data_IF_918440603560
#
_entry.id   IF_918440603560
#
_cell.length_a   1.000
_cell.length_b   1.000
_cell.length_c   1.000
_cell.angle_alpha   90.00
_cell.angle_beta   90.00
_cell.angle_gamma   90.00
#
_symmetry.space_group_name_H-M   'P 1'
#
loop_
_entity.id
_entity.type
_entity.pdbx_description
1 polymer ?
#
# COMPACT_ATOMS: atom_id res chain seq x y z
N UNK A 1 -11.95 25.54 12.29
CA UNK A 1 -12.48 24.97 10.68
C UNK A 1 -13.70 24.28 10.31
N UNK A 2 -14.07 24.71 9.36
CA UNK A 2 -15.26 23.66 9.04
C UNK A 2 -14.87 22.43 9.43
N UNK A 3 -15.96 21.42 10.22
CA UNK A 3 -15.62 19.98 10.12
C UNK A 3 -15.75 19.28 8.89
N UNK A 4 -14.95 18.70 8.14
CA UNK A 4 -15.28 17.37 7.35
C UNK A 4 -16.36 17.39 6.99
N UNK A 5 -17.34 17.19 6.15
CA UNK A 5 -18.52 16.11 5.92
C UNK A 5 -18.02 15.25 4.67
N UNK A 6 -18.97 14.34 5.08
CA UNK A 6 -19.24 13.05 3.82
C UNK A 6 -19.42 13.64 2.39
N UNK A 7 -18.51 13.79 1.93
CA UNK A 7 -18.45 14.00 0.39
C UNK A 7 -18.97 13.08 -0.69
N UNK A 8 -19.52 11.83 -0.24
CA UNK A 8 -20.30 10.44 -1.35
C UNK A 8 -21.59 10.52 -1.53
N UNK A 9 -21.46 10.88 -2.60
CA UNK A 9 -23.07 10.95 -3.24
C UNK A 9 -23.41 9.71 -3.96
N UNK A 10 -23.74 8.78 -3.18
CA UNK A 10 -24.16 7.19 -3.81
C UNK A 10 -25.04 7.91 -5.26
N UNK A 11 -26.19 8.54 -5.12
CA UNK A 11 -27.03 8.48 -6.80
C UNK A 11 -25.73 8.88 -7.28
N UNK A 12 -25.05 10.32 -7.46
CA UNK A 12 -24.12 10.77 -8.27
C UNK A 12 -22.90 9.37 -8.67
N UNK A 13 -22.63 8.99 -7.83
CA UNK A 13 -21.46 7.71 -8.35
C UNK A 13 -22.25 6.94 -9.20
N UNK A 14 -23.73 5.98 -8.70
CA UNK A 14 -24.56 5.65 -9.55
C UNK A 14 -25.11 6.06 -10.82
N UNK A 15 -25.44 7.70 -10.87
CA UNK A 15 -26.46 7.90 -11.96
C UNK A 15 -24.66 7.89 -12.91
N UNK A 16 -23.24 8.28 -12.81
CA UNK A 16 -22.29 8.68 -13.78
C UNK A 16 -21.20 7.15 -13.88
N UNK A 17 -22.09 5.67 -13.51
CA UNK A 17 -21.86 4.99 -13.88
C UNK A 17 -22.79 4.37 -15.07
N UNK A 18 -24.17 4.43 -15.01
CA UNK A 18 -25.22 4.18 -15.53
C UNK A 18 -25.33 5.15 -16.87
N UNK A 19 -24.55 6.34 -16.74
CA UNK A 19 -24.84 6.99 -18.10
C UNK A 19 -23.32 7.13 -18.87
N UNK A 20 -22.19 6.29 -18.55
CA UNK A 20 -20.94 5.94 -19.13
C UNK A 20 -21.42 4.99 -20.02
N UNK A 21 -21.11 5.58 -21.58
CA UNK A 21 -21.33 4.77 -22.44
C UNK A 21 -19.61 4.55 -23.54
N UNK A 22 -19.35 4.21 -23.14
CA UNK A 22 -17.94 3.54 -24.12
C UNK A 22 -17.77 3.59 -25.30
N UNK A 23 -17.10 4.69 -25.95
CA UNK A 23 -16.26 4.17 -27.33
C UNK A 23 -14.77 4.25 -27.92
N UNK A 24 -14.73 3.47 -28.56
CA UNK A 24 -13.19 3.07 -28.78
C UNK A 24 -12.32 4.31 -28.98
N UNK A 25 -12.70 5.57 -29.65
CA UNK A 25 -12.05 6.77 -29.74
C UNK A 25 -12.11 7.58 -28.44
N UNK A 26 -13.43 7.11 -27.67
CA UNK A 26 -13.24 7.99 -26.30
C UNK A 26 -12.21 7.39 -25.15
N UNK A 27 -12.40 6.20 -25.24
CA UNK A 27 -11.12 4.91 -24.34
C UNK A 27 -9.43 5.24 -25.05
N UNK A 28 -9.73 5.58 -26.11
CA UNK A 28 -8.03 6.24 -26.46
C UNK A 28 -7.64 7.26 -26.03
N UNK A 29 -8.68 8.26 -26.14
CA UNK A 29 -8.71 9.82 -25.98
C UNK A 29 -8.45 9.76 -23.91
N UNK A 30 -9.28 8.67 -23.16
CA UNK A 30 -9.03 9.02 -21.92
C UNK A 30 -7.31 8.58 -21.40
N UNK A 31 -7.59 7.21 -22.08
CA UNK A 31 -5.75 6.41 -21.68
C UNK A 31 -4.48 7.47 -22.29
N UNK A 32 -4.68 8.46 -23.32
CA UNK A 32 -3.83 9.38 -24.19
C UNK A 32 -4.01 10.47 -22.91
N UNK A 33 -4.79 10.71 -22.34
CA UNK A 33 -4.95 11.83 -20.78
C UNK A 33 -4.24 11.29 -19.92
N UNK A 34 -4.05 10.17 -19.49
CA UNK A 34 -3.87 9.52 -18.60
C UNK A 34 -2.24 9.52 -18.43
N UNK A 35 -1.80 8.96 -20.20
CA UNK A 35 -0.01 8.95 -20.12
C UNK A 35 0.36 10.22 -20.35
N UNK A 36 -0.13 11.16 -20.26
CA UNK A 36 0.17 12.45 -20.12
C UNK A 36 0.28 12.96 -18.95
N UNK A 37 0.06 12.02 -17.96
CA UNK A 37 0.34 12.05 -16.22
C UNK A 37 -0.82 13.19 -15.69
N UNK A 38 -1.73 13.06 -16.30
CA UNK A 38 -3.49 13.82 -16.00
C UNK A 38 -4.10 13.25 -15.11
N UNK A 39 -4.67 13.06 -14.11
CA UNK A 39 -5.72 12.21 -13.46
C UNK A 39 -6.54 12.49 -14.28
N UNK A 40 -7.75 10.94 -13.89
CA UNK A 40 -8.84 10.99 -15.00
C UNK A 40 -9.87 11.76 -14.11
N UNK A 41 -10.94 12.16 -14.59
CA UNK A 41 -12.41 12.58 -13.81
C UNK A 41 -13.46 11.53 -13.58
N UNK A 42 -14.58 11.50 -13.10
CA UNK A 42 -15.38 10.63 -12.59
C UNK A 42 -16.10 10.03 -13.78
N UNK A 43 -16.47 10.74 -14.48
CA UNK A 43 -17.08 10.34 -16.04
C UNK A 43 -15.79 9.30 -16.70
N UNK A 44 -14.82 9.71 -16.61
CA UNK A 44 -13.85 9.44 -17.83
C UNK A 44 -13.60 7.87 -16.91
N UNK A 45 -13.31 7.66 -15.65
CA UNK A 45 -12.50 6.64 -14.66
C UNK A 45 -14.27 5.92 -15.26
N UNK A 46 -15.46 6.48 -15.25
CA UNK A 46 -16.93 5.22 -15.33
C UNK A 46 -16.45 4.96 -16.49
N UNK A 47 -16.12 5.08 -17.51
CA UNK A 47 -15.66 4.92 -18.96
C UNK A 47 -15.13 3.80 -19.42
N UNK A 48 -14.01 3.76 -18.72
CA UNK A 48 -12.81 2.72 -18.57
C UNK A 48 -13.75 1.67 -17.53
N UNK A 49 -14.98 1.77 -16.44
CA UNK A 49 -15.10 0.96 -15.85
C UNK A 49 -15.94 0.51 -16.51
N UNK A 50 -17.01 0.61 -17.54
CA UNK A 50 -17.87 -0.05 -18.22
C UNK A 50 -17.73 -0.21 -19.91
N UNK A 51 -16.13 -0.60 -19.43
CA UNK A 51 -15.54 -1.02 -21.05
C UNK A 51 -15.31 -2.72 -21.17
N UNK A 52 -16.41 -3.29 -21.18
CA UNK A 52 -16.43 -4.76 -21.36
C UNK A 52 -15.97 -5.29 -23.04
N UNK A 53 -15.70 -4.50 -24.05
CA UNK A 53 -15.13 -5.41 -25.27
C UNK A 53 -13.99 -6.02 -24.70
N UNK A 54 -13.43 -7.17 -25.07
CA UNK A 54 -11.67 -7.44 -24.43
C UNK A 54 -11.07 -6.80 -25.47
N UNK A 55 -11.18 -6.21 -26.91
CA UNK A 55 -10.24 -5.12 -27.27
C UNK A 55 -10.17 -3.61 -26.62
N UNK A 56 -11.42 -3.56 -25.80
CA UNK A 56 -10.94 -2.53 -25.00
C UNK A 56 -10.07 -2.45 -23.72
N UNK A 57 -10.51 -3.46 -23.09
CA UNK A 57 -9.55 -3.90 -21.74
C UNK A 57 -8.19 -4.09 -21.92
N UNK A 58 -8.32 -5.17 -22.77
CA UNK A 58 -6.68 -4.90 -23.36
C UNK A 58 -5.87 -3.63 -23.59
N UNK A 59 -6.39 -2.42 -24.42
CA UNK A 59 -6.33 -1.39 -24.53
C UNK A 59 -5.53 -0.56 -23.20
N UNK A 60 -6.70 -0.59 -22.47
CA UNK A 60 -6.54 -0.74 -20.54
C UNK A 60 -5.56 -0.78 -20.36
N UNK A 61 -4.93 -2.48 -20.29
CA UNK A 61 -4.07 -2.76 -19.87
C UNK A 61 -2.63 -2.56 -20.25
N UNK A 62 -2.62 -2.21 -21.36
CA UNK A 62 -1.59 -1.93 -22.16
C UNK A 62 -1.18 -0.47 -21.52
N UNK A 63 -2.37 0.79 -21.51
CA UNK A 63 -2.02 2.33 -21.20
C UNK A 63 -1.74 1.97 -19.43
N UNK A 64 -1.91 0.99 -18.69
CA UNK A 64 -1.79 1.42 -17.46
C UNK A 64 0.10 0.71 -17.54
N UNK A 65 0.02 -0.34 -18.18
CA UNK A 65 1.32 -0.61 -17.82
C UNK A 65 2.39 0.22 -18.49
N UNK A 66 2.24 1.02 -19.25
CA UNK A 66 2.56 1.77 -20.20
C UNK A 66 2.71 3.34 -19.08
N UNK A 67 1.96 3.42 -18.37
CA UNK A 67 2.34 4.68 -17.45
C UNK A 67 2.81 4.01 -16.08
N UNK A 68 2.57 3.08 -15.78
CA UNK A 68 3.63 2.51 -14.63
C UNK A 68 5.64 2.69 -14.84
N UNK A 69 5.37 2.21 -16.24
CA UNK A 69 6.60 2.07 -16.59
C UNK A 69 7.57 4.03 -16.70
N UNK A 70 6.24 4.76 -17.32
CA UNK A 70 6.72 5.74 -17.29
C UNK A 70 7.02 6.80 -16.33
N UNK A 71 6.31 6.62 -15.14
CA UNK A 71 6.18 7.13 -13.56
C UNK A 71 6.94 6.12 -12.99
N UNK A 72 7.19 4.91 -12.61
CA UNK A 72 7.57 4.07 -11.40
C UNK A 72 9.04 3.10 -12.04
N UNK A 73 8.87 2.72 -13.41
CA UNK A 73 9.51 2.02 -13.90
C UNK A 73 9.24 0.49 -13.74
N UNK A 74 10.34 -0.21 -13.47
CA UNK A 74 10.40 -1.57 -12.96
C UNK A 74 10.85 -1.54 -11.27
N UNK A 75 10.95 -0.64 -10.72
CA UNK A 75 11.10 -0.12 -9.30
C UNK A 75 9.62 -1.29 -8.35
N UNK A 76 9.95 -1.76 -7.60
CA UNK A 76 8.95 -2.21 -6.76
C UNK A 76 9.17 -2.13 -5.02
N UNK A 77 8.91 -1.37 -4.58
CA UNK A 77 9.15 -0.90 -2.99
C UNK A 77 8.55 -2.09 -1.91
N UNK A 78 9.06 -2.63 -0.95
CA UNK A 78 8.95 -4.10 -0.37
C UNK A 78 8.70 -3.32 0.72
N UNK A 79 7.51 -4.09 1.55
CA UNK A 79 7.75 -3.87 3.03
C UNK A 79 7.04 -4.88 3.61
N UNK A 80 6.52 -4.62 5.04
CA UNK A 80 5.88 -6.07 5.73
C UNK A 80 5.12 -5.64 6.91
N UNK A 81 3.72 -6.18 6.53
CA UNK A 81 2.76 -5.45 8.39
C UNK A 81 3.06 -6.21 9.41
N UNK A 82 3.17 -5.76 10.62
CA UNK A 82 2.94 -6.16 11.85
C UNK A 82 1.77 -6.11 12.54
N UNK A 83 1.21 -6.90 12.94
CA UNK A 83 0.21 -6.55 13.57
C UNK A 83 0.83 -7.06 15.06
N UNK A 84 0.65 -5.22 15.89
CA UNK A 84 0.65 -5.39 16.96
C UNK A 84 -0.23 -5.72 17.99
N UNK A 85 -1.21 -5.52 17.90
CA UNK A 85 -2.46 -6.35 18.62
C UNK A 85 -3.98 -6.41 18.32
N UNK A 86 -5.09 -7.20 18.28
CA UNK A 86 -6.11 -7.96 17.71
C UNK A 86 -7.23 -7.56 18.29
N UNK A 87 -7.38 -7.01 19.61
CA UNK A 87 -8.83 -6.54 20.29
C UNK A 87 -9.30 -5.63 19.72
N UNK A 88 -10.78 -5.89 19.68
CA UNK A 88 -11.55 -4.86 18.63
C UNK A 88 -12.75 -5.12 19.49
N UNK A 89 -13.48 -4.08 19.77
CA UNK A 89 -14.89 -3.37 19.94
C UNK A 89 -15.47 -3.18 18.77
N UNK A 90 -15.22 -3.97 17.32
CA UNK A 90 -16.66 -3.52 16.41
C UNK A 90 -16.74 -4.95 16.01
N UNK A 91 -17.85 -5.09 15.74
CA UNK A 91 -17.93 -6.12 14.96
C UNK A 91 -18.78 -6.39 13.26
N UNK A 92 -17.60 -6.12 12.88
CA UNK A 92 -17.26 -6.01 10.74
C UNK A 92 -17.69 -7.47 10.51
N UNK A 93 -18.72 -7.68 9.64
CA UNK A 93 -19.20 -9.17 9.22
C UNK A 93 -18.03 -9.81 8.62
N UNK A 94 -17.09 -9.01 7.94
CA UNK A 94 -16.04 -9.68 6.92
C UNK A 94 -14.95 -9.78 7.97
N UNK A 95 -14.60 -9.72 9.28
CA UNK A 95 -13.61 -9.64 10.09
C UNK A 95 -13.11 -10.48 10.85
N UNK A 96 -11.99 -11.37 10.84
CA UNK A 96 -11.75 -12.25 11.36
C UNK A 96 -11.67 -11.72 13.24
N UNK A 97 -11.14 -10.55 13.09
CA UNK A 97 -11.49 -9.98 14.74
C UNK A 97 -12.20 -8.88 15.11
N UNK A 98 -13.28 -9.47 14.68
CA UNK A 98 -14.51 -9.09 15.26
C UNK A 98 -15.01 -9.60 16.66
N UNK A 99 -16.00 -8.36 17.48
CA UNK A 99 -16.02 -8.54 19.12
C UNK A 99 -16.32 -9.76 19.25
N UNK A 100 -17.35 -10.22 18.52
CA UNK A 100 -18.07 -11.79 18.65
C UNK A 100 -17.56 -13.00 18.52
N UNK A 101 -16.25 -12.77 18.02
CA UNK A 101 -15.91 -13.87 17.65
C UNK A 101 -14.70 -14.28 18.54
N UNK A 102 -15.11 -15.53 19.06
CA UNK A 102 -14.62 -15.99 20.53
C UNK A 102 -13.62 -17.15 20.03
N UNK A 103 -13.50 -17.75 18.81
CA UNK A 103 -12.24 -18.93 18.48
C UNK A 103 -11.15 -17.83 18.22
N UNK A 104 -10.57 -16.48 18.02
CA UNK A 104 -9.82 -15.91 17.57
C UNK A 104 -9.30 -15.49 19.18
N UNK A 105 -7.79 -15.95 19.02
CA UNK A 105 -7.11 -15.61 20.18
C UNK A 105 -6.29 -14.11 20.24
N UNK A 106 -7.27 -13.22 21.40
CA UNK A 106 -6.86 -12.40 21.84
C UNK A 106 -5.15 -11.81 22.51
N UNK A 107 -4.77 -11.50 21.41
CA UNK A 107 -3.31 -10.82 21.99
C UNK A 107 -2.93 -9.28 21.70
N UNK A 108 -2.14 -8.60 22.63
CA UNK A 108 -1.41 -7.55 22.51
C UNK A 108 0.04 -7.60 23.03
N UNK A 109 0.89 -7.27 21.87
CA UNK A 109 2.24 -7.38 22.02
C UNK A 109 2.79 -6.63 22.94
N UNK A 110 3.56 -7.02 24.13
CA UNK A 110 4.10 -5.90 24.96
C UNK A 110 5.28 -5.35 23.89
N UNK A 111 5.77 -4.12 24.62
CA UNK A 111 7.20 -3.70 24.02
C UNK A 111 8.05 -4.63 23.79
N UNK A 112 8.71 -5.96 24.66
CA UNK A 112 9.78 -6.64 24.27
C UNK A 112 9.27 -7.68 23.36
N UNK A 113 8.05 -8.17 23.20
CA UNK A 113 8.01 -8.68 22.04
C UNK A 113 7.78 -8.26 20.90
N UNK A 114 7.13 -7.15 21.27
CA UNK A 114 7.19 -6.19 19.62
C UNK A 114 8.48 -5.91 19.09
N UNK A 115 9.91 -5.57 19.74
CA UNK A 115 11.18 -5.21 19.36
C UNK A 115 11.66 -6.74 19.14
N UNK A 116 11.04 -8.20 19.64
CA UNK A 116 11.50 -9.24 19.23
C UNK A 116 11.04 -9.64 17.51
N UNK A 117 9.77 -9.11 17.18
CA UNK A 117 9.48 -9.41 15.94
C UNK A 117 10.22 -8.36 15.28
N UNK A 118 10.22 -6.74 15.76
CA UNK A 118 11.20 -5.87 14.39
C UNK A 118 12.62 -6.44 14.25
N UNK A 119 13.10 -7.52 15.72
CA UNK A 119 14.23 -7.84 15.14
C UNK A 119 14.30 -8.91 14.13
N UNK A 120 13.23 -9.85 14.03
CA UNK A 120 13.44 -10.85 12.97
C UNK A 120 12.82 -10.06 11.78
N UNK A 121 12.10 -9.42 11.65
CA UNK A 121 11.95 -8.77 10.40
C UNK A 121 13.43 -8.30 9.84
N UNK A 122 14.17 -7.81 10.90
CA UNK A 122 15.27 -6.80 10.81
C UNK A 122 16.29 -7.66 10.26
N UNK A 123 16.59 -8.88 10.47
CA UNK A 123 16.97 -10.00 10.24
C UNK A 123 16.95 -10.87 9.11
N UNK A 124 15.52 -10.61 8.33
CA UNK A 124 15.15 -10.66 7.19
C UNK A 124 15.48 -9.95 5.60
N UNK A 125 15.82 -8.69 6.37
CA UNK A 125 16.11 -7.60 5.63
C UNK A 125 15.06 -6.35 5.50
N UNK A 126 13.99 -6.62 6.04
CA UNK A 126 13.18 -5.28 6.14
C UNK A 126 13.75 -4.32 6.45
N UNK A 127 12.93 -3.01 5.63
CA UNK A 127 13.23 -1.56 6.07
C UNK A 127 12.06 -0.85 6.53
N UNK A 128 10.78 -1.10 6.04
CA UNK A 128 10.01 -0.24 6.18
C UNK A 128 8.20 -1.74 6.24
N UNK A 129 7.78 -0.89 7.51
CA UNK A 129 6.62 -1.88 8.27
C UNK A 129 5.53 -1.03 8.49
N UNK A 130 4.37 -1.72 8.45
CA UNK A 130 2.69 -1.03 8.44
C UNK A 130 2.73 -1.77 9.48
N UNK A 131 2.45 -1.18 10.55
CA UNK A 131 1.38 -1.14 12.35
C UNK A 131 0.30 -1.45 12.10
N UNK A 132 -0.58 -2.79 12.69
CA UNK A 132 -1.71 -2.81 12.19
C UNK A 132 -2.41 -2.93 13.76
N UNK A 133 -3.39 -2.62 14.24
CA UNK A 133 -3.84 -2.71 15.22
C UNK A 133 -4.89 -3.15 15.18
N UNK A 134 -6.30 -3.53 16.14
CA UNK A 134 -7.46 -3.55 16.03
C UNK A 134 -8.10 -2.32 16.41
N UNK A 135 -9.44 -2.27 16.87
CA UNK A 135 -9.91 -0.99 17.84
C UNK A 135 -10.54 -1.05 18.71
N UNK A 136 -9.29 -0.75 19.61
CA UNK A 136 -9.64 -1.08 21.23
C UNK A 136 -9.28 0.18 21.95
N UNK A 137 -9.94 0.60 23.45
CA UNK A 137 -9.32 1.42 24.18
C UNK A 137 -8.11 1.60 24.49
N UNK A 138 -7.58 -0.01 24.12
CA UNK A 138 -6.18 -0.16 24.83
C UNK A 138 -4.93 -0.13 23.43
N UNK A 139 -5.56 0.90 22.15
CA UNK A 139 -4.89 1.43 21.22
C UNK A 139 -5.33 2.45 21.18
N UNK A 140 -5.19 3.25 22.18
CA UNK A 140 -5.20 4.56 21.96
C UNK A 140 -4.11 5.37 21.16
N UNK A 141 -3.95 6.34 20.47
CA UNK A 141 -2.67 7.45 20.11
C UNK A 141 -1.23 7.24 21.05
N UNK A 142 -1.48 7.14 22.21
CA UNK A 142 -0.34 6.82 23.08
C UNK A 142 0.48 5.68 22.87
N UNK A 143 -0.18 4.47 23.45
CA UNK A 143 0.15 3.48 22.84
C UNK A 143 0.84 3.37 21.41
N UNK A 144 0.04 3.93 20.62
CA UNK A 144 0.50 3.70 19.11
C UNK A 144 1.84 4.34 18.80
N UNK A 145 1.91 5.55 19.54
CA UNK A 145 2.79 6.22 19.40
C UNK A 145 4.27 5.93 19.93
N UNK A 146 4.02 5.18 21.37
CA UNK A 146 4.86 4.39 22.46
C UNK A 146 5.57 3.07 21.19
N UNK A 147 4.77 2.25 20.30
CA UNK A 147 5.18 1.22 19.81
C UNK A 147 5.48 1.64 18.30
N UNK A 148 5.29 2.96 17.85
CA UNK A 148 6.21 3.10 16.47
C UNK A 148 7.51 3.94 17.34
N UNK A 149 7.47 4.57 18.52
CA UNK A 149 9.15 4.66 19.11
C UNK A 149 10.07 3.42 19.63
N UNK A 150 9.44 2.29 19.97
CA UNK A 150 9.81 1.17 19.76
C UNK A 150 10.70 0.14 18.73
N UNK A 151 9.56 0.48 17.98
CA UNK A 151 10.36 -0.13 16.15
C UNK A 151 11.39 0.94 15.80
N UNK A 152 11.33 2.22 15.43
CA UNK A 152 12.31 2.79 15.63
C UNK A 152 13.88 2.80 16.80
N UNK A 153 13.69 2.59 18.21
CA UNK A 153 14.05 2.42 19.09
C UNK A 153 15.03 0.71 18.86
N UNK A 154 14.61 -0.16 18.07
CA UNK A 154 15.07 -1.54 18.21
C UNK A 154 16.38 -1.49 16.69
N UNK A 155 17.03 -2.49 17.12
CA UNK A 155 18.16 -2.46 15.94
C UNK A 155 18.93 -3.79 16.39
N UNK A 156 19.00 -4.77 15.12
CA UNK A 156 19.05 -5.83 14.86
C UNK A 156 20.40 -5.77 13.71
N UNK A 157 21.91 -5.98 14.46
CA UNK A 157 22.96 -5.67 13.56
C UNK A 157 23.31 -4.74 12.90
N UNK A 158 23.19 -4.93 11.38
CA UNK A 158 23.25 -3.82 10.69
C UNK A 158 21.91 -3.36 9.65
N UNK A 159 20.28 -4.32 10.57
CA UNK A 159 19.30 -4.14 10.04
C UNK A 159 18.36 -2.81 11.01
N UNK A 160 17.47 -2.29 10.03
CA UNK A 160 16.87 -1.07 11.03
C UNK A 160 15.59 -0.94 10.53
N UNK A 161 14.37 -0.48 10.94
CA UNK A 161 13.28 0.06 9.96
C UNK A 161 13.19 1.30 9.71
N UNK A 162 13.02 1.78 8.51
CA UNK A 162 13.42 3.26 8.30
C UNK A 162 12.32 4.15 7.99
N UNK A 163 11.27 3.49 7.93
CA UNK A 163 10.17 4.35 7.67
C UNK A 163 8.89 3.11 8.25
N UNK A 164 7.69 3.86 9.12
CA UNK A 164 6.58 2.69 9.44
C UNK A 164 5.42 4.03 9.64
N UNK A 165 4.58 3.14 8.48
CA UNK A 165 3.35 3.09 8.30
C UNK A 165 2.56 2.89 9.44
N UNK A 166 1.15 3.49 9.55
CA UNK A 166 -0.01 3.42 10.55
C UNK A 166 -1.35 2.42 9.76
N UNK A 167 -1.62 1.18 9.78
CA UNK A 167 -2.98 0.90 9.98
C UNK A 167 -3.81 0.81 11.20
N UNK A 168 -4.34 1.60 11.38
CA UNK A 168 -5.98 1.88 12.30
C UNK A 168 -7.02 2.61 12.33
N UNK A 169 -7.80 1.85 13.27
CA UNK A 169 -9.30 3.09 13.47
C UNK A 169 -8.65 4.65 12.93
N UNK A 170 -9.71 5.67 12.57
CA UNK A 170 -9.55 7.21 12.59
C UNK A 170 -9.28 7.55 14.36
N UNK A 171 -8.70 8.44 14.24
CA UNK A 171 -8.24 9.54 15.58
C UNK A 171 -8.77 10.77 15.38
N UNK A 172 -8.72 11.32 16.25
CA UNK A 172 -8.93 12.61 16.53
C UNK A 172 -7.47 13.77 16.14
N UNK A 173 -8.14 15.14 15.52
CA UNK A 173 -6.86 16.01 15.38
C UNK A 173 -5.73 15.52 16.45
N UNK A 174 -5.68 15.73 17.82
CA UNK A 174 -4.95 15.77 19.27
C UNK A 174 -4.04 14.61 19.06
N UNK A 175 -4.39 13.29 18.70
CA UNK A 175 -4.35 12.02 18.72
C UNK A 175 -3.49 11.75 16.89
N UNK A 176 -3.72 12.53 16.38
CA UNK A 176 -3.20 12.41 14.97
C UNK A 176 -1.60 13.27 15.32
N UNK A 177 -1.78 13.94 15.99
CA UNK A 177 -0.25 15.15 16.26
C UNK A 177 0.61 14.19 17.01
N UNK A 178 0.34 13.54 17.82
CA UNK A 178 0.90 12.79 18.43
C UNK A 178 2.12 11.36 17.73
N UNK A 179 1.13 11.23 16.65
CA UNK A 179 1.78 9.98 15.70
C UNK A 179 2.65 11.01 14.86
N UNK A 180 2.35 12.42 15.17
CA UNK A 180 3.53 13.18 13.67
C UNK A 180 4.74 13.49 14.83
N UNK A 181 4.34 13.59 15.58
CA UNK A 181 5.61 13.68 16.85
C UNK A 181 6.52 12.76 17.14
N UNK A 182 5.95 11.61 16.61
CA UNK A 182 6.67 10.33 16.75
C UNK A 182 7.53 9.94 15.24
N UNK A 183 7.26 10.82 14.13
CA UNK A 183 7.16 10.52 12.86
C UNK A 183 6.77 9.12 12.18
N UNK A 184 5.87 8.77 11.93
CA UNK A 184 5.01 8.32 11.22
C UNK A 184 5.15 8.66 9.81
N UNK A 185 5.25 7.30 8.72
CA UNK A 185 5.47 7.69 7.33
C UNK A 185 3.56 7.92 6.86
N UNK A 186 3.26 6.71 6.62
CA UNK A 186 1.87 7.00 6.07
C UNK A 186 0.70 6.38 7.04
N UNK A 187 -0.38 7.65 7.52
CA UNK A 187 -1.53 6.63 8.35
C UNK A 187 -2.50 6.38 7.08
N UNK A 188 -3.13 5.17 7.34
CA UNK A 188 -3.79 4.23 6.32
C UNK A 188 -5.05 3.90 7.14
N UNK A 189 -6.37 4.54 6.23
CA UNK A 189 -7.50 4.44 6.40
C UNK A 189 -7.77 3.53 5.61
N UNK A 190 -9.04 1.76 5.77
CA UNK A 190 -9.39 1.91 3.95
C UNK A 190 -11.21 2.26 4.76
N UNK A 191 -11.49 2.85 3.72
CA UNK A 191 -13.12 3.33 3.75
C UNK A 191 -13.37 1.72 4.05
N UNK A 192 -13.16 0.76 3.69
CA UNK A 192 -13.28 -0.44 3.89
C UNK A 192 -14.77 -1.02 2.14
N UNK A 193 -15.72 -0.03 2.52
CA UNK A 193 -16.92 0.45 1.29
C UNK A 193 -17.37 1.97 1.42
N UNK A 194 -17.70 2.52 0.10
CA UNK A 194 -18.10 3.68 0.02
C UNK A 194 -19.68 3.59 0.01
N UNK A 195 -19.81 2.25 -0.43
CA UNK A 195 -21.48 3.04 -0.16
C UNK A 195 -22.48 2.73 0.99
N UNK A 196 -23.19 3.62 1.01
CA UNK A 196 -23.58 3.83 2.44
C UNK A 196 -24.31 2.92 3.04
N UNK A 197 -25.29 1.96 2.66
CA UNK A 197 -25.95 1.00 3.04
C UNK A 197 -25.31 -0.26 3.08
N UNK A 198 -24.32 -0.28 2.51
CA UNK A 198 -23.17 -1.86 2.54
C UNK A 198 -22.95 -1.43 3.40
N UNK A 199 -21.81 0.14 4.04
CA UNK A 199 -21.16 0.26 5.09
C UNK A 199 -22.30 -0.20 6.38
N UNK A 200 -23.27 0.51 6.33
CA UNK A 200 -24.49 0.16 7.78
C UNK A 200 -24.70 -1.18 7.91
N UNK A 201 -25.02 -2.12 6.59
CA UNK A 201 -25.22 -3.13 6.89
C UNK A 201 -23.83 -4.20 7.24
N UNK A 202 -22.67 -3.81 7.25
CA UNK A 202 -21.74 -4.75 7.59
C UNK A 202 -20.92 -4.67 8.59
N UNK A 203 -21.00 -2.79 9.01
CA UNK A 203 -20.58 -2.85 10.61
C UNK A 203 -21.83 -2.49 11.54
N UNK A 204 -21.64 -3.78 12.13
CA UNK A 204 -22.93 -3.87 13.32
C UNK A 204 -22.94 -3.17 14.23
N UNK A 205 -21.72 -3.09 14.90
CA UNK A 205 -21.58 -2.48 16.28
C UNK A 205 -20.14 -2.14 16.69
N UNK A 206 -20.23 -0.90 17.34
CA UNK A 206 -18.61 -0.09 17.78
C UNK A 206 -18.77 1.46 17.26
N UNK A 207 -17.86 1.88 17.05
CA UNK A 207 -17.37 3.16 17.00
C UNK A 207 -17.42 2.87 15.39
N UNK A 208 -16.51 2.27 14.68
CA UNK A 208 -16.49 1.69 13.40
C UNK A 208 -17.65 2.12 12.46
N UNK A 209 -19.40 2.32 13.27
CA UNK A 209 -20.18 2.56 12.45
C UNK A 209 -20.66 3.62 11.84
N UNK A 210 -19.85 4.70 12.47
CA UNK A 210 -19.83 5.63 11.87
C UNK A 210 -19.03 6.26 11.20
N UNK A 211 -19.53 6.14 9.84
CA UNK A 211 -19.48 6.72 7.99
C UNK A 211 -19.03 7.69 8.31
N UNK A 212 -19.31 8.79 8.93
CA UNK A 212 -18.94 10.15 8.65
C UNK A 212 -17.41 10.41 9.20
N UNK A 213 -17.55 9.64 10.21
CA UNK A 213 -16.06 9.70 11.47
C UNK A 213 -15.14 9.31 10.95
N UNK A 214 -15.70 7.85 10.10
CA UNK A 214 -14.17 7.17 9.22
C UNK A 214 -14.08 8.32 7.68
N UNK A 215 -15.00 8.15 7.47
CA UNK A 215 -14.49 8.88 5.89
C UNK A 215 -13.51 10.40 5.92
N UNK A 216 -13.97 11.20 7.06
CA UNK A 216 -13.20 12.38 7.34
C UNK A 216 -12.50 12.17 7.87
N UNK A 217 -11.70 10.75 8.38
CA UNK A 217 -10.28 10.61 9.53
C UNK A 217 -8.92 10.81 8.96
N UNK A 218 -9.06 10.99 7.83
CA UNK A 218 -7.81 11.62 6.74
C UNK A 218 -7.56 12.40 6.59
N UNK A 219 -8.98 13.51 6.33
CA UNK A 219 -9.21 15.14 6.69
C UNK A 219 -8.44 15.43 8.06
N UNK A 220 -8.73 14.58 9.17
CA UNK A 220 -8.39 15.26 10.60
C UNK A 220 -6.64 14.70 10.31
N UNK A 221 -6.03 13.89 9.70
CA UNK A 221 -4.75 13.73 9.85
C UNK A 221 -4.22 14.55 9.21
N UNK A 222 -4.59 14.74 7.83
CA UNK A 222 -3.79 16.00 7.13
C UNK A 222 -3.87 17.54 8.14
N UNK A 223 -5.33 18.01 8.34
CA UNK A 223 -5.68 18.75 9.12
C UNK A 223 -4.46 18.88 10.70
N UNK A 224 -4.44 17.79 11.29
CA UNK A 224 -3.05 17.59 12.67
C UNK A 224 -1.53 17.30 11.33
N UNK A 225 -1.44 17.81 9.65
CA UNK A 225 -0.21 17.35 9.57
C UNK A 225 0.25 16.43 8.89
N UNK A 226 -0.47 15.67 9.16
CA UNK A 226 0.58 14.23 8.53
C UNK A 226 -0.32 14.39 7.10
N UNK A 227 1.06 14.55 6.36
CA UNK A 227 0.47 15.00 5.04
C UNK A 227 0.84 13.63 4.02
N UNK A 228 1.39 12.56 4.11
CA UNK A 228 1.23 11.05 3.46
C UNK A 228 0.38 10.69 4.24
N UNK A 229 -0.98 9.97 3.37
CA UNK A 229 -2.60 9.13 3.95
C UNK A 229 -2.38 8.38 2.59
N UNK A 230 -2.50 6.96 3.48
CA UNK A 230 -3.62 6.29 2.63
C UNK A 230 -4.67 5.71 2.53
N UNK A 231 -5.35 5.66 1.29
CA UNK A 231 -6.46 5.64 1.36
C UNK A 231 -6.96 3.96 0.76
N UNK A 232 -8.18 3.19 0.96
CA UNK A 232 -8.60 1.63 0.29
C UNK A 232 -9.42 1.27 0.33
N UNK A 233 -9.87 -0.28 0.20
CA UNK A 233 -11.10 -0.38 -0.20
C UNK A 233 -11.35 -1.90 -0.05
N UNK A 234 -11.79 -2.81 0.80
CA UNK A 234 -12.31 -3.86 1.08
C UNK A 234 -13.18 -4.48 -0.59
N UNK A 235 -12.69 -4.98 -1.56
CA UNK A 235 -13.25 -5.15 -2.48
C UNK A 235 -14.17 -6.58 -2.38
N UNK A 236 -15.12 -6.99 -2.69
CA UNK A 236 -16.08 -7.78 -2.36
C UNK A 236 -17.09 -7.50 -1.42
N UNK A 237 -16.81 -6.35 -0.92
CA UNK A 237 -18.64 -5.86 -0.25
C UNK A 237 -19.54 -5.55 -0.96
N UNK A 238 -19.08 -4.50 -2.13
CA UNK A 238 -20.43 -4.52 -2.81
C UNK A 238 -19.37 -3.59 -4.52
N UNK A 239 -20.31 -3.46 -5.27
CA UNK A 239 -20.05 -3.35 -6.57
C UNK A 239 -18.11 -2.96 -7.27
N UNK A 240 -17.64 -3.32 -7.82
CA UNK A 240 -15.96 -3.42 -7.31
C UNK A 240 -16.18 -1.66 -8.58
N UNK A 241 -17.36 -1.45 -9.27
CA UNK A 241 -16.78 -0.25 -10.03
C UNK A 241 -17.51 1.16 -9.15
N UNK A 242 -18.20 0.49 -8.48
CA UNK A 242 -19.09 1.83 -7.35
C UNK A 242 -17.66 2.36 -6.87
N UNK A 243 -16.99 1.37 -6.09
CA UNK A 243 -16.16 1.33 -5.03
C UNK A 243 -14.48 2.41 -6.19
N UNK A 244 -14.30 1.55 -6.93
CA UNK A 244 -13.21 2.57 -7.65
C UNK A 244 -13.68 3.81 -7.99
N UNK A 245 -14.99 4.37 -8.11
CA UNK A 245 -15.28 5.30 -7.88
C UNK A 245 -15.39 6.60 -7.18
N UNK A 246 -15.46 5.81 -6.13
CA UNK A 246 -15.64 6.03 -4.22
C UNK A 246 -14.33 5.91 -4.14
N UNK A 247 -12.98 5.83 -4.09
CA UNK A 247 -11.84 5.70 -4.54
C UNK A 247 -11.64 7.23 -4.66
N UNK A 248 -11.49 7.18 -6.73
CA UNK A 248 -11.22 8.53 -7.16
C UNK A 248 -11.90 9.68 -6.51
N UNK A 249 -13.10 9.85 -5.90
CA UNK A 249 -13.60 10.69 -5.40
C UNK A 249 -13.02 11.11 -4.21
N UNK A 250 -12.84 10.53 -3.35
CA UNK A 250 -12.09 10.61 -1.71
C UNK A 250 -10.60 11.43 -2.64
N UNK A 251 -9.93 10.37 -3.19
CA UNK A 251 -8.48 11.51 -4.33
C UNK A 251 -9.09 13.05 -4.73
N UNK A 252 -9.98 13.20 -5.35
CA UNK A 252 -10.37 14.35 -5.74
C UNK A 252 -10.89 15.03 -4.32
N UNK A 253 -11.37 14.38 -3.31
CA UNK A 253 -11.31 15.89 -2.10
C UNK A 253 -10.44 15.93 -1.60
N UNK A 254 -9.60 15.25 -1.43
CA UNK A 254 -8.27 15.52 -0.75
C UNK A 254 -7.24 16.35 -1.74
N UNK A 255 -6.99 15.80 -2.61
CA UNK A 255 -6.39 17.23 -4.03
C UNK A 255 -7.12 18.53 -3.46
N UNK A 256 -8.39 18.67 -3.57
CA UNK A 256 -9.33 19.86 -3.93
C UNK A 256 -9.19 20.77 -2.72
N UNK A 257 -9.11 19.75 -1.07
CA UNK A 257 -9.13 20.37 0.15
C UNK A 257 -7.61 20.77 0.59
N UNK A 258 -6.70 19.93 0.00
CA UNK A 258 -5.39 19.50 0.78
C UNK A 258 -4.00 20.07 -0.21
N UNK A 259 -4.81 20.02 -1.88
CA UNK A 259 -3.66 20.10 -2.72
C UNK A 259 -3.49 19.05 -3.12
N UNK A 260 -3.45 17.52 -2.43
CA UNK A 260 -2.22 16.74 -2.30
C UNK A 260 -3.48 15.67 -2.35
N UNK A 261 -3.31 14.41 -3.31
CA UNK A 261 -4.34 13.38 -2.85
C UNK A 261 -3.59 12.23 -1.89
N UNK A 262 -4.48 10.92 -1.61
CA UNK A 262 -3.62 10.13 -0.90
C UNK A 262 -2.13 10.11 -1.26
N UNK A 263 -1.15 9.23 -0.58
CA UNK A 263 -0.15 8.81 -1.50
C UNK A 263 0.21 7.10 -1.99
N UNK A 264 -0.85 6.69 -0.96
CA UNK A 264 -1.00 5.34 -1.16
C UNK A 264 -2.61 4.93 -1.47
N UNK A 265 -2.88 3.91 -2.62
CA UNK A 265 -4.27 3.24 -2.40
C UNK A 265 -4.31 1.92 -2.61
N UNK A 266 -4.57 1.30 -1.18
CA UNK A 266 -4.64 -0.18 -0.96
C UNK A 266 -6.33 -0.80 -1.33
N UNK A 267 -5.93 -1.55 -2.48
CA UNK A 267 -7.40 -2.65 -2.58
C UNK A 267 -7.21 -3.99 -3.17
N UNK A 268 -7.43 -3.89 -0.99
CA UNK A 268 -7.68 -5.85 -0.42
C UNK A 268 -8.70 -6.44 -1.28
N UNK A 269 -9.03 -7.67 -1.92
CA UNK A 269 -9.87 -8.26 -1.86
C UNK A 269 -10.71 -9.37 -0.36
N UNK A 270 -11.72 -9.55 -0.34
CA UNK A 270 -12.05 -9.83 0.87
C UNK A 270 -11.43 -11.35 0.81
N UNK A 271 -10.92 -12.27 1.99
CA UNK A 271 -10.46 -13.41 2.07
C UNK A 271 -11.11 -13.88 3.09
N UNK A 272 -11.05 -15.76 3.11
CA UNK A 272 -11.84 -16.51 4.61
C UNK A 272 -10.74 -15.49 5.94
N UNK A 273 -11.54 -15.91 6.61
CA UNK A 273 -11.38 -15.46 8.20
C UNK A 273 -12.06 -16.05 8.91
N UNK A 274 -11.39 -16.28 10.01
CA UNK A 274 -11.97 -17.19 11.65
C UNK A 274 -13.60 -16.60 11.92
N UNK A 275 -14.66 -17.44 11.64
CA UNK A 275 -15.29 -17.37 12.40
C UNK A 275 -16.29 -16.34 11.07
N UNK A 276 -16.05 -16.19 9.74
CA UNK A 276 -16.46 -15.21 9.17
C UNK A 276 -16.95 -15.84 7.65
N UNK A 277 -18.21 -15.66 7.68
CA UNK A 277 -19.47 -16.15 6.45
C UNK A 277 -19.25 -15.51 5.06
N UNK A 278 -18.70 -15.88 4.03
CA UNK A 278 -18.63 -14.23 3.33
C UNK A 278 -19.44 -14.84 2.22
N UNK A 279 -20.53 -13.41 1.91
CA UNK A 279 -21.38 -13.36 0.57
C UNK A 279 -20.72 -13.35 -0.36
N UNK A 280 -21.16 -14.33 -1.40
CA UNK A 280 -20.18 -14.38 -2.84
C UNK A 280 -21.20 -13.28 -3.88
N UNK A 281 -22.09 -12.55 -3.54
CA UNK A 281 -22.79 -11.59 -4.64
C UNK A 281 -21.82 -10.53 -5.49
N UNK A 282 -20.90 -10.44 -4.47
CA UNK A 282 -19.76 -8.81 -4.74
C UNK A 282 -18.42 -9.31 -4.98
N UNK A 283 -18.04 -10.51 -4.89
CA UNK A 283 -16.39 -11.37 -4.88
C UNK A 283 -15.77 -10.76 -6.29
N UNK A 284 -14.96 -10.46 -6.14
CA UNK A 284 -14.60 -9.56 -7.27
C UNK A 284 -13.36 -10.97 -7.94
N UNK A 285 -13.35 -11.32 -9.07
CA UNK A 285 -12.84 -12.52 -9.95
C UNK A 285 -11.58 -11.59 -10.22
N UNK A 286 -10.40 -12.62 -10.93
CA UNK A 286 -9.10 -12.31 -11.18
C UNK A 286 -9.22 -11.33 -11.73
N UNK A 287 -10.10 -11.34 -13.37
CA UNK A 287 -10.05 -10.05 -14.55
C UNK A 287 -10.59 -8.86 -13.86
N UNK A 288 -11.52 -9.09 -12.90
CA UNK A 288 -11.93 -7.68 -12.11
C UNK A 288 -11.18 -6.89 -11.45
N UNK A 289 -10.12 -7.31 -10.70
CA UNK A 289 -9.35 -7.29 -9.86
C UNK A 289 -8.06 -7.15 -10.79
N UNK A 290 -7.55 -7.71 -12.10
CA UNK A 290 -6.88 -6.77 -12.77
C UNK A 290 -7.54 -5.52 -13.84
N UNK A 291 -8.53 -5.42 -14.30
CA UNK A 291 -9.14 -4.21 -14.20
C UNK A 291 -8.82 -3.07 -13.31
N UNK A 292 -9.34 -3.31 -11.88
CA UNK A 292 -9.64 -2.49 -11.11
C UNK A 292 -8.29 -1.87 -10.95
N UNK A 293 -6.77 -2.70 -10.66
CA UNK A 293 -5.60 -2.14 -11.04
C UNK A 293 -5.08 -1.23 -11.75
N UNK A 294 -5.24 -1.71 -13.20
CA UNK A 294 -5.07 -0.51 -14.39
C UNK A 294 -6.07 0.38 -14.46
N UNK A 295 -7.29 0.35 -13.59
CA UNK A 295 -7.77 1.96 -14.29
C UNK A 295 -7.63 2.69 -12.83
N UNK A 296 -7.08 2.25 -11.41
CA UNK A 296 -6.83 2.96 -10.78
C UNK A 296 -5.73 3.46 -11.09
N UNK A 297 -4.56 2.17 -11.67
CA UNK A 297 -3.26 3.10 -11.88
C UNK A 297 -3.65 4.49 -13.65
N UNK A 298 -4.72 4.42 -14.16
CA UNK A 298 -4.75 5.42 -15.06
C UNK A 298 -5.48 6.93 -14.27
N UNK A 299 -6.24 6.22 -13.22
CA UNK A 299 -7.28 7.36 -13.06
C UNK A 299 -6.45 7.72 -11.73
N UNK A 300 -5.07 7.56 -11.32
CA UNK A 300 -4.17 8.82 -10.27
C UNK A 300 -2.88 8.16 -10.90
N UNK A 301 -2.25 8.67 -11.85
CA UNK A 301 -1.20 8.25 -12.25
C UNK A 301 -0.23 8.45 -10.97
N UNK A 302 -0.02 9.29 -10.24
CA UNK A 302 1.23 9.13 -9.18
C UNK A 302 0.67 8.43 -7.85
N UNK A 303 -0.20 8.17 -7.67
CA UNK A 303 -0.53 7.65 -6.33
C UNK A 303 0.20 6.40 -6.04
N UNK A 304 0.83 5.55 -5.13
CA UNK A 304 1.44 4.40 -5.23
C UNK A 304 0.26 3.56 -5.07
N UNK A 305 -0.05 2.53 -5.29
CA UNK A 305 -1.14 0.86 -5.83
C UNK A 305 -0.05 0.35 -4.62
N UNK A 306 -0.82 -0.22 -3.83
CA UNK A 306 -0.61 -1.35 -2.81
C UNK A 306 -1.26 -2.83 -2.84
N UNK A 307 -0.39 -3.92 -3.22
CA UNK A 307 -0.71 -4.91 -3.98
C UNK A 307 -0.01 -5.85 -2.56
N UNK A 308 -1.26 -6.48 -1.40
CA UNK A 308 -0.86 -7.47 -0.48
C UNK A 308 -0.95 -8.85 -0.94
N UNK A 309 -0.13 -9.40 0.35
CA UNK A 309 -0.05 -10.93 -0.14
C UNK A 309 -1.75 -11.98 0.61
N UNK A 310 -2.56 -11.00 0.33
CA UNK A 310 -4.06 -11.32 0.29
C UNK A 310 -3.95 -12.38 -1.17
N UNK A 311 -3.34 -12.15 -2.12
CA UNK A 311 -3.15 -12.92 -3.53
C UNK A 311 -2.24 -13.47 -3.46
N UNK A 312 -2.39 -15.05 -4.34
CA UNK A 312 -1.40 -15.59 -4.42
C UNK A 312 -0.13 -14.96 -5.45
N UNK A 313 1.28 -16.03 -5.38
CA UNK A 313 2.17 -15.56 -6.37
C UNK A 313 1.82 -15.72 -7.78
N UNK A 314 1.16 -16.37 -8.37
CA UNK A 314 0.90 -16.00 -9.58
C UNK A 314 0.05 -15.27 -10.01
N UNK A 315 -1.42 -14.64 -9.43
CA UNK A 315 -1.75 -13.43 -9.73
C UNK A 315 -1.06 -12.26 -9.17
N UNK A 316 -0.25 -11.92 -8.28
CA UNK A 316 0.77 -10.88 -7.93
C UNK A 316 1.34 -10.90 -8.83
N UNK A 317 2.00 -11.92 -9.69
CA UNK A 317 3.03 -11.96 -10.46
C UNK A 317 2.21 -10.88 -11.86
N UNK A 318 0.64 -11.09 -12.40
CA UNK A 318 0.12 -11.13 -13.09
C UNK A 318 0.08 -9.71 -12.98
N UNK A 319 -0.57 -9.16 -11.85
CA UNK A 319 -0.71 -7.42 -11.68
C UNK A 319 -0.04 -6.33 -11.57
N UNK A 320 1.68 -6.70 -11.30
CA UNK A 320 1.96 -5.98 -10.98
C UNK A 320 2.73 -5.08 -12.11
N UNK A 321 2.64 -5.89 -13.28
CA UNK A 321 2.94 -4.59 -14.57
C UNK A 321 1.82 -4.02 -14.88
N UNK A 322 0.68 -3.99 -14.42
CA UNK A 322 -1.01 -3.11 -14.50
C UNK A 322 -0.38 -2.04 -13.43
N UNK A 323 0.22 -1.81 -12.21
CA UNK A 323 -0.04 -0.19 -12.05
C UNK A 323 0.79 -0.79 -10.75
N UNK A 324 1.24 -1.76 -9.91
CA UNK A 324 1.21 -1.90 -8.46
C UNK A 324 2.54 -1.35 -8.64
N UNK A 325 2.78 -0.66 -7.26
CA UNK A 325 3.96 0.11 -6.93
C UNK A 325 5.19 -0.20 -5.40
N UNK A 326 3.94 -0.75 -4.92
CA UNK A 326 4.33 -1.48 -3.42
C UNK A 326 3.65 -2.72 -3.05
N UNK A 327 4.42 -3.93 -2.47
CA UNK A 327 4.25 -4.91 -2.34
C UNK A 327 4.97 -5.36 -0.73
N UNK A 328 3.64 -6.00 0.20
CA UNK A 328 4.94 -6.81 0.86
C UNK A 328 4.83 -7.75 0.61
N UNK A 329 6.09 -8.70 1.42
CA UNK A 329 6.89 -10.08 1.55
C UNK A 329 7.26 -10.66 2.51
N UNK A 330 7.59 -11.65 2.54
CA UNK A 330 8.03 -12.24 4.09
C UNK A 330 6.36 -11.92 4.93
N UNK A 331 5.30 -12.19 4.41
CA UNK A 331 4.51 -11.32 5.29
C UNK A 331 3.97 -12.40 5.96
N UNK A 332 3.92 -12.11 7.43
CA UNK A 332 3.05 -12.56 8.57
C UNK A 332 2.01 -11.92 9.14
N UNK A 333 1.02 -12.31 9.49
CA UNK A 333 0.04 -11.36 9.64
C UNK A 333 -0.24 -12.40 11.84
N UNK A 334 -0.10 -13.17 12.07
CA UNK A 334 -0.20 -13.87 13.18
C UNK A 334 0.52 -13.11 13.97
N UNK A 335 0.28 -12.76 15.06
CA UNK A 335 0.55 -11.98 16.11
C UNK A 335 2.01 -12.78 17.16
N UNK A 336 2.84 -12.23 16.71
CA UNK A 336 4.25 -13.21 17.30
C UNK A 336 4.64 -14.06 15.99
N UNK A 337 4.41 -13.48 14.81
CA UNK A 337 4.62 -14.78 13.46
C UNK A 337 5.63 -14.55 13.13
N UNK A 338 6.35 -13.12 13.11
CA UNK A 338 7.98 -12.97 12.66
C UNK A 338 8.77 -13.69 13.90
N UNK A 339 8.73 -13.82 15.00
CA UNK A 339 9.99 -14.45 15.74
C UNK A 339 9.81 -15.84 15.86
N UNK A 340 8.29 -16.48 15.67
CA UNK A 340 8.19 -18.22 15.98
C UNK A 340 8.66 -18.64 14.72
N UNK A 341 8.74 -17.67 13.69
CA UNK A 341 9.60 -18.84 12.14
C UNK A 341 8.71 -19.73 11.89
N UNK A 342 7.63 -19.54 12.16
CA UNK A 342 6.48 -21.08 11.53
C UNK A 342 6.09 -20.76 10.26
N UNK A 343 5.91 -21.67 9.57
CA UNK A 343 5.40 -21.20 8.18
C UNK A 343 4.02 -21.87 7.72
N UNK A 344 3.29 -23.26 8.82
CA UNK A 344 1.93 -23.02 8.98
C UNK A 344 1.19 -22.24 9.59
N UNK A 345 0.25 -21.51 8.63
CA UNK A 345 -0.80 -19.91 8.88
C UNK A 345 -1.78 -21.12 10.10
N UNK A 346 -2.09 -20.04 10.91
CA UNK A 346 -3.35 -20.55 11.80
C UNK A 346 -4.11 -19.76 11.88
N UNK A 347 -5.34 -19.70 10.96
CA UNK A 347 -6.50 -18.61 11.04
C UNK A 347 -7.15 -18.23 12.38
N UNK A 348 -7.26 -18.40 13.35
CA UNK A 348 -7.32 -18.25 14.69
C UNK A 348 -6.54 -17.14 15.13
N UNK A 349 -4.72 -16.99 14.64
CA UNK A 349 -3.93 -15.95 14.87
C UNK A 349 -3.93 -14.71 14.17
N UNK A 350 -4.45 -15.00 12.66
CA UNK A 350 -4.58 -14.17 11.89
C UNK A 350 -5.45 -13.52 11.70
N UNK A 351 -5.93 -12.20 10.83
CA UNK A 351 -6.72 -11.66 10.61
C UNK A 351 -7.73 -12.30 9.29
N UNK A 352 -6.71 -12.71 8.37
CA UNK A 352 -7.28 -13.11 7.02
C UNK A 352 -6.34 -14.62 6.79
N UNK A 353 -6.78 -15.57 5.69
CA UNK A 353 -5.76 -16.08 4.73
C UNK A 353 -5.23 -15.04 4.06
N UNK A 354 -3.72 -15.73 4.25
CA UNK A 354 -2.76 -15.09 3.34
C UNK A 354 -2.88 -16.32 1.50
N UNK A 355 -2.72 -15.86 0.89
CA UNK A 355 -2.10 -16.33 -0.68
C UNK A 355 -0.84 -16.14 -1.32
N UNK A 356 0.15 -15.73 -0.53
CA UNK A 356 1.21 -15.47 -0.99
C UNK A 356 2.35 -15.60 0.89
N UNK A 357 2.60 -16.89 1.25
CA UNK A 357 3.53 -16.52 2.32
C UNK A 357 4.67 -16.84 2.37
N UNK A 358 5.61 -16.92 0.76
CA UNK A 358 6.74 -17.21 0.58
C UNK A 358 8.03 -16.29 1.22
N UNK A 359 9.00 -16.98 1.33
CA UNK A 359 10.08 -15.59 2.13
C UNK A 359 10.23 -14.30 1.74
N UNK A 360 10.94 -13.06 2.05
CA UNK A 360 11.14 -12.09 1.66
C UNK A 360 12.50 -12.57 0.18
N UNK A 361 12.79 -13.61 0.28
CA UNK A 361 14.76 -13.65 -0.42
C UNK A 361 13.77 -13.91 -1.76
N UNK A 362 12.72 -15.15 -1.76
CA UNK A 362 12.09 -16.06 -2.66
C UNK A 362 10.86 -14.64 -3.30
N UNK A 363 10.42 -14.06 -3.19
CA UNK A 363 9.82 -12.99 -3.46
C UNK A 363 10.54 -11.76 -4.18
N UNK A 364 11.82 -11.71 -3.67
CA UNK A 364 12.86 -10.91 -4.66
C UNK A 364 13.34 -11.81 -5.18
N UNK A 365 13.82 -13.02 -5.40
CA UNK A 365 14.62 -13.65 -6.75
C UNK A 365 13.06 -13.65 -8.15
N UNK A 366 11.82 -13.91 -7.38
CA UNK A 366 10.86 -13.60 -8.27
C UNK A 366 10.79 -12.11 -9.35
N UNK A 367 11.10 -11.38 -8.38
CA UNK A 367 10.89 -9.83 -8.62
C UNK A 367 12.22 -9.71 -9.97
N UNK A 368 13.39 -10.27 -9.53
CA UNK A 368 14.73 -10.35 -10.50
C UNK A 368 14.33 -10.79 -11.58
N UNK A 369 13.65 -12.23 -11.59
CA UNK A 369 13.82 -13.04 -12.66
C UNK A 369 12.77 -12.61 -13.95
N UNK A 370 11.70 -11.36 -13.05
CA UNK A 370 11.23 -10.96 -14.39
C UNK A 370 11.72 -9.39 -14.52
N UNK A 371 12.53 -8.96 -13.97
CA UNK A 371 12.99 -7.62 -14.78
C UNK A 371 13.42 -6.43 -13.80
N UNK A 372 12.24 -6.54 -12.53
CA UNK A 372 11.78 -5.48 -11.59
C UNK A 372 13.11 -5.29 -10.81
N UNK A 373 13.19 -4.09 -10.13
CA UNK A 373 14.31 -3.70 -9.24
C UNK A 373 13.24 -3.58 -7.38
N UNK A 374 13.77 -4.73 -6.70
CA UNK A 374 13.50 -4.54 -5.45
C UNK A 374 13.97 -3.42 -5.07
N UNK A 375 13.11 -2.42 -3.70
CA UNK A 375 13.52 -1.25 -3.26
C UNK A 375 12.81 -1.39 -1.29
N UNK A 376 13.82 -0.96 -0.76
CA UNK A 376 13.80 -0.87 0.36
C UNK A 376 13.90 0.89 0.37
N UNK A 377 13.93 1.80 -0.55
CA UNK A 377 14.18 3.52 -0.39
C UNK A 377 13.15 3.72 0.48
N UNK A 378 13.91 4.77 1.70
CA UNK A 378 12.76 5.41 2.47
C UNK A 378 13.50 7.16 2.28
N UNK A 379 14.08 7.44 1.16
CA UNK A 379 14.85 8.74 1.09
C UNK A 379 13.87 9.60 1.34
N UNK A 380 12.88 9.54 0.54
CA UNK A 380 11.43 10.52 0.60
C UNK A 380 11.25 11.33 2.21
N UNK A 381 10.97 10.31 2.85
CA UNK A 381 10.98 10.18 4.12
C UNK A 381 12.23 10.71 4.96
N UNK A 382 13.61 10.75 4.81
CA UNK A 382 14.88 11.02 5.49
C UNK A 382 15.18 12.88 5.17
N UNK A 383 14.46 13.12 3.58
CA UNK A 383 14.45 14.32 3.11
C UNK A 383 13.49 15.45 3.18
N UNK A 384 12.33 14.96 4.36
CA UNK A 384 11.07 15.34 4.41
C UNK A 384 10.32 15.92 2.69
N UNK A 385 10.71 14.84 1.60
CA UNK A 385 9.83 14.94 0.71
C UNK A 385 7.86 14.07 0.76
N UNK A 386 7.25 14.89 1.45
CA UNK A 386 6.38 13.99 1.74
C UNK A 386 5.47 15.27 1.41
N UNK A 387 3.62 14.64 1.21
CA UNK A 387 2.68 15.69 0.74
C UNK A 387 3.15 16.12 -0.69
N UNK A 388 2.77 17.46 -0.52
CA UNK A 388 2.68 18.30 -2.07
C UNK A 388 4.41 17.88 -2.04
N UNK A 389 5.64 18.38 -1.59
CA UNK A 389 6.59 18.85 -1.88
C UNK A 389 6.87 17.06 -2.96
N UNK A 390 6.54 15.72 -2.28
CA UNK A 390 6.35 14.93 -3.13
C UNK A 390 6.29 14.99 -4.16
N UNK A 391 4.88 15.32 -4.87
CA UNK A 391 4.28 15.56 -5.41
C UNK A 391 4.96 16.54 -6.95
N UNK A 392 5.82 17.66 -6.02
CA UNK A 392 6.66 18.33 -6.58
C UNK A 392 7.43 17.79 -7.50
N UNK A 393 8.01 16.79 -6.85
CA UNK A 393 9.27 15.82 -7.96
C UNK A 393 8.21 14.53 -8.65
N UNK A 394 7.32 13.93 -8.59
CA UNK A 394 6.13 13.02 -9.09
C UNK A 394 5.73 13.85 -10.24
N UNK A 395 5.26 15.11 -10.36
CA UNK A 395 4.52 15.18 -11.43
C UNK A 395 5.36 15.28 -12.43
N UNK A 396 6.16 16.39 -12.97
CA UNK A 396 7.50 16.45 -13.80
C UNK A 396 7.78 15.05 -14.14
N UNK A 397 7.99 13.78 -13.60
CA UNK A 397 8.66 12.94 -13.70
C UNK A 397 9.95 12.61 -13.56
N UNK A 398 10.35 13.59 -12.27
CA UNK A 398 11.88 13.00 -11.45
C UNK A 398 11.94 12.25 -10.60
N UNK A 399 10.70 11.02 -10.77
CA UNK A 399 10.67 9.98 -9.58
C UNK A 399 11.88 8.76 -10.69
N UNK A 400 11.74 8.96 -12.07
CA UNK A 400 12.96 7.87 -12.49
C UNK A 400 14.39 8.46 -12.02
N UNK A 401 14.66 9.49 -11.57
CA UNK A 401 15.52 10.32 -11.77
C UNK A 401 16.62 10.47 -10.40
N UNK A 402 15.80 9.99 -8.99
CA UNK A 402 16.17 10.04 -7.57
C UNK A 402 15.93 8.44 -7.20
N UNK A 403 14.85 8.11 -7.69
CA UNK A 403 13.76 6.90 -6.96
C UNK A 403 14.12 5.52 -7.62
N UNK A 404 14.82 5.40 -8.74
CA UNK A 404 15.61 4.48 -9.41
C UNK A 404 17.01 4.09 -8.86
N UNK A 405 17.95 5.46 -8.49
CA UNK A 405 19.06 5.34 -8.27
C UNK A 405 19.23 4.98 -6.62
N UNK A 406 18.12 5.33 -5.48
CA UNK A 406 17.81 5.09 -4.39
C UNK A 406 17.17 3.42 -3.81
N UNK A 407 16.55 2.69 -5.29
CA UNK A 407 16.13 1.40 -5.46
C UNK A 407 17.61 0.70 -5.36
N UNK A 408 18.20 0.56 -6.43
CA UNK A 408 19.61 0.05 -6.90
C UNK A 408 20.71 0.19 -5.56
N UNK A 409 20.53 1.00 -4.42
CA UNK A 409 21.02 1.50 -3.43
C UNK A 409 20.65 0.81 -2.52
N UNK A 410 19.48 0.53 -2.03
CA UNK A 410 18.73 0.09 -0.95
C UNK A 410 18.98 -1.80 -1.65
N UNK A 411 18.40 -1.78 -2.63
CA UNK A 411 18.76 -3.46 -2.92
C UNK A 411 20.25 -4.19 -2.46
N UNK A 412 21.06 -3.02 -2.88
CA UNK A 412 22.56 -3.47 -2.85
C UNK A 412 22.81 -4.04 -1.33
N UNK A 413 22.00 -2.97 -0.63
CA UNK A 413 21.80 -3.41 0.97
C UNK A 413 21.84 -4.62 1.15
N UNK A 414 20.55 -4.81 0.56
CA UNK A 414 20.05 -6.45 0.71
C UNK A 414 20.93 -7.27 -0.09
N UNK A 415 21.47 -7.73 -0.83
CA UNK A 415 22.30 -8.45 -1.48
C UNK A 415 23.69 -8.49 -0.40
N UNK A 416 24.33 -7.16 -0.13
CA UNK A 416 25.13 -7.86 1.21
C UNK A 416 24.83 -8.54 2.39
N UNK A 417 23.66 -8.49 2.92
CA UNK A 417 23.40 -8.82 4.24
C UNK A 417 22.69 -9.61 4.41
N UNK A 418 21.85 -10.00 3.48
CA UNK A 418 20.26 -11.32 3.64
C UNK A 418 20.43 -12.19 2.38
N UNK A 419 20.32 -11.43 1.50
CA UNK A 419 20.35 -12.65 0.04
C UNK A 419 20.63 -13.74 0.30
N UNK A 420 19.90 -14.87 -0.77
CA UNK A 420 21.02 -16.11 -0.71
C UNK A 420 21.52 -15.84 -1.65
N UNK A 421 22.52 -17.06 -2.18
CA UNK A 421 23.46 -17.20 -3.23
C UNK A 421 22.72 -16.99 -4.59
N UNK A 422 21.77 -17.60 -4.39
CA UNK A 422 20.52 -17.33 -5.95
C UNK A 422 20.40 -16.20 -6.28
N UNK A 423 20.28 -15.76 -4.87
CA UNK A 423 19.38 -14.26 -5.45
C UNK A 423 20.70 -13.27 -5.43
N UNK A 424 21.79 -13.43 -4.94
CA UNK A 424 22.96 -12.26 -4.74
C UNK A 424 23.59 -12.47 -6.51
N UNK A 425 23.84 -13.27 -6.81
CA UNK A 425 23.82 -14.11 -8.43
C UNK A 425 23.48 -13.18 -9.78
N UNK A 426 21.91 -13.31 -9.20
CA UNK A 426 21.22 -12.45 -10.00
C UNK A 426 20.82 -11.07 -10.16
N UNK A 427 21.07 -10.64 -9.06
CA UNK A 427 20.86 -9.11 -8.04
C UNK A 427 21.93 -8.60 -8.73
N UNK A 428 22.88 -8.94 -8.38
CA UNK A 428 24.16 -7.90 -9.31
C UNK A 428 24.00 -7.89 -10.64
N UNK A 429 23.58 -9.21 -11.22
CA UNK A 429 24.04 -9.36 -13.11
C UNK A 429 22.73 -8.12 -13.11
N UNK A 430 21.38 -7.60 -12.63
CA UNK A 430 20.71 -7.01 -12.58
C UNK A 430 21.29 -5.57 -12.21
N UNK A 431 21.82 -5.47 -11.23
CA UNK A 431 22.57 -4.18 -11.09
C UNK A 431 23.76 -3.50 -11.90
N UNK A 432 24.27 -4.50 -12.72
CA UNK A 432 25.07 -3.97 -13.51
C UNK A 432 24.33 -3.53 -15.01
N UNK A 433 23.32 -4.62 -15.80
CA UNK A 433 22.24 -4.32 -16.46
C UNK A 433 21.76 -2.82 -16.49
N UNK A 434 20.82 -2.15 -15.04
CA UNK A 434 20.58 -1.49 -14.84
C UNK A 434 21.51 -0.03 -14.73
N UNK A 435 22.40 -0.09 -14.38
CA UNK A 435 23.95 0.30 -14.72
C UNK A 435 24.04 0.80 -16.03
N UNK A 436 24.08 -0.01 -16.79
CA UNK A 436 24.14 0.27 -18.30
C UNK A 436 23.61 1.09 -19.00
N UNK A 437 22.32 1.40 -18.61
CA UNK A 437 20.57 1.97 -19.24
C UNK A 437 20.96 3.29 -18.83
N UNK A 438 22.07 3.62 -17.77
CA UNK A 438 22.04 5.07 -17.42
C UNK A 438 23.02 5.54 -18.21
N UNK A 439 22.02 7.13 -18.93
CA UNK A 439 22.88 7.41 -20.08
C UNK A 439 24.02 8.75 -19.24
N UNK A 440 23.19 9.36 -18.21
CA UNK A 440 24.11 10.32 -17.82
C UNK A 440 25.66 10.09 -17.21
N UNK A 441 26.63 10.25 -17.61
CA UNK A 441 27.73 9.17 -17.07
C UNK A 441 28.04 10.02 -15.77
N UNK A 442 27.46 11.24 -15.18
CA UNK A 442 27.87 11.50 -14.03
C UNK A 442 27.28 10.96 -12.89
N UNK A 443 25.90 10.77 -13.16
CA UNK A 443 24.48 10.22 -12.60
C UNK A 443 25.20 8.52 -12.08
N UNK A 444 25.74 8.14 -13.19
CA UNK A 444 25.75 6.62 -12.67
C UNK A 444 27.46 6.62 -12.51
N UNK A 445 28.33 7.67 -12.42
CA UNK A 445 29.50 7.00 -11.61
C UNK A 445 29.65 7.92 -10.19
N UNK A 446 28.24 8.33 -9.71
CA UNK A 446 27.87 8.94 -8.37
C UNK A 446 27.37 7.25 -7.90
N UNK A 447 26.25 6.68 -8.78
CA UNK A 447 25.57 5.99 -8.44
C UNK A 447 26.51 4.62 -7.52
N UNK A 448 27.67 4.74 -8.98
CA UNK A 448 28.94 3.34 -8.49
C UNK A 448 29.67 3.77 -7.38
N UNK A 449 30.22 4.87 -7.17
CA UNK A 449 30.65 5.34 -5.67
C UNK A 449 29.87 4.99 -4.37
N UNK A 450 29.05 5.23 -4.54
CA UNK A 450 28.07 5.10 -3.56
C UNK A 450 27.45 3.63 -2.91
N UNK A 451 27.94 2.40 -4.38
CA UNK A 451 27.47 1.23 -4.47
C UNK A 451 28.61 0.35 -4.21
N UNK A 452 29.97 0.79 -4.31
CA UNK A 452 31.26 0.66 -3.83
C UNK A 452 31.14 1.02 -2.32
N UNK A 453 30.69 1.84 -1.75
CA UNK A 453 30.77 2.90 -0.40
C UNK A 453 29.68 1.57 0.22
N UNK A 454 28.54 0.87 -0.69
CA UNK A 454 27.68 -0.12 0.36
C UNK A 454 28.68 -1.38 0.64
N UNK A 455 29.32 -1.89 0.05
CA UNK A 455 30.12 -3.19 -0.25
C UNK A 455 31.27 -3.13 0.67
N UNK A 456 31.32 -1.99 1.04
CA UNK A 456 32.50 -1.14 2.25
C UNK A 456 31.90 -0.87 3.53
N UNK A 457 30.66 -1.62 3.81
CA UNK A 457 29.56 -1.30 4.96
C UNK A 457 29.13 -0.03 5.40
N UNK A 458 28.80 0.72 4.16
CA UNK A 458 28.12 1.73 4.53
C UNK A 458 26.65 1.56 4.23
N UNK A 459 26.10 1.95 5.25
CA UNK A 459 24.57 1.86 5.05
C UNK A 459 23.51 3.29 4.82
N UNK A 460 22.55 3.07 4.76
CA UNK A 460 21.28 4.17 4.44
C UNK A 460 21.75 5.09 3.85
N UNK A 461 22.68 4.86 2.25
CA UNK A 461 23.09 5.87 1.45
C UNK A 461 21.80 6.80 0.03
N UNK A 462 21.78 7.46 0.05
CA UNK A 462 20.18 7.85 -0.67
C UNK A 462 20.95 9.04 -1.64
N UNK A 463 19.65 9.70 -2.37
CA UNK A 463 19.90 10.73 -3.31
C UNK A 463 18.38 11.42 -2.70
#
# INVERSE_FOLDING_TARGET
MKVSKDFIDDKKLENILVQAKPTEEEIERIINKSLNKERLSLEETATLLQAEKPEWIEKIFKGAEELKNRIYGDRIVLFAPLYVGNKCINNCEYCGFKASNTEIDRCTLTIKELQAEVKAMEKKGQKRSILVYGESPDYDADFIAKTVKAVYDTREDKGEIRRVNINAAPLDIDGYKKLKEVGIGTYQIFQETYHHETYQRVHHSGPKRDFEWRITGLDRAMEAGLDDVGIGVLFGLYDWKYEVLGLLEHTIHLEKKYNVGPHTISFPRLKEASNVSIDDKYLVDDEEFKRIIAILRLAVPYTGLILTAREDAKLRREVINLGVSQIDAGTKIEINGYSEDDDEQDINREQFMIGDSRSLDDVIYELLSDGYIPSFCTACYRLGRTGEHFMEFAIPGFIKRYCGPNALLTFKEYLEDYASEKTKELGEKLIEEKLAEIEDEKTKEKIEAKLEEIENEKRDLYF
#
